data_IF_483665322032
#
_entry.id   IF_483665322032
#
_cell.length_a   1.000
_cell.length_b   1.000
_cell.length_c   1.000
_cell.angle_alpha   90.00
_cell.angle_beta   90.00
_cell.angle_gamma   90.00
#
_symmetry.space_group_name_H-M   'P 1'
#
loop_
_entity.id
_entity.type
_entity.pdbx_description
1 polymer ?
#
# COMPACT_ATOMS: atom_id res chain seq x y z
N UNK A 1 -9.70 -20.61 -7.32
CA UNK A 1 -11.07 -20.02 -6.64
C UNK A 1 -11.02 -19.62 -5.04
N UNK A 2 -11.39 -18.30 -5.06
CA UNK A 2 -12.35 -18.32 -3.45
C UNK A 2 -13.87 -18.58 -3.55
N UNK A 3 -14.13 -18.85 -2.29
CA UNK A 3 -15.73 -18.83 -2.11
C UNK A 3 -16.28 -17.46 -2.32
N UNK A 4 -17.41 -17.80 -2.39
CA UNK A 4 -18.67 -16.43 -2.10
C UNK A 4 -18.04 -15.27 -1.09
N UNK A 5 -18.35 -16.19 -0.01
CA UNK A 5 -18.59 -16.10 1.50
C UNK A 5 -16.22 -15.26 1.49
N UNK A 6 -15.54 -16.01 1.21
CA UNK A 6 -14.44 -15.30 1.38
C UNK A 6 -13.77 -14.08 0.74
N UNK A 7 -14.71 -14.17 -0.85
CA UNK A 7 -14.63 -13.30 -1.66
C UNK A 7 -15.15 -11.78 -1.09
N UNK A 8 -16.44 -12.02 -0.52
CA UNK A 8 -16.69 -10.79 0.18
C UNK A 8 -15.82 -10.69 1.63
N UNK A 9 -15.82 -11.24 2.01
CA UNK A 9 -15.04 -10.89 3.28
C UNK A 9 -13.69 -10.39 2.90
N UNK A 10 -12.85 -10.48 1.94
CA UNK A 10 -11.94 -10.00 1.51
C UNK A 10 -11.72 -8.67 1.32
N UNK A 11 -13.14 -8.10 0.52
CA UNK A 11 -13.32 -6.98 -0.38
C UNK A 11 -13.81 -6.35 0.33
N UNK A 12 -14.59 -6.41 1.78
CA UNK A 12 -15.78 -5.68 2.25
C UNK A 12 -14.75 -5.02 3.47
N UNK A 13 -14.63 -3.77 3.31
CA UNK A 13 -13.53 -3.19 4.04
C UNK A 13 -14.44 -1.50 5.78
N UNK A 14 -15.69 -1.59 5.53
CA UNK A 14 -16.46 -0.69 6.06
C UNK A 14 -16.32 -1.20 7.63
N UNK A 15 -17.06 0.19 8.51
CA UNK A 15 -16.55 -0.52 9.57
C UNK A 15 -17.22 -1.56 10.67
N UNK A 16 -18.00 -2.04 10.23
CA UNK A 16 -18.71 -3.33 10.99
C UNK A 16 -18.75 -4.84 9.70
N UNK A 17 -17.41 -4.42 8.87
CA UNK A 17 -16.99 -5.74 8.20
C UNK A 17 -15.80 -6.33 8.71
N UNK A 18 -15.31 -7.62 9.09
CA UNK A 18 -14.30 -8.18 9.97
C UNK A 18 -13.20 -7.97 9.09
N UNK A 19 -13.00 -7.65 7.80
CA UNK A 19 -11.53 -7.11 7.32
C UNK A 19 -11.29 -5.64 7.71
N UNK A 20 -12.47 -4.99 7.60
CA UNK A 20 -12.37 -3.39 8.09
C UNK A 20 -12.08 -3.70 9.78
N UNK A 21 -12.49 -4.38 10.37
CA UNK A 21 -11.80 -4.44 11.71
C UNK A 21 -10.20 -4.81 11.75
N UNK A 22 -10.57 -5.77 10.63
CA UNK A 22 -8.65 -6.05 10.58
C UNK A 22 -8.11 -4.97 10.60
N UNK A 23 -8.45 -3.75 9.10
CA UNK A 23 -7.51 -2.93 8.81
C UNK A 23 -7.33 -2.07 9.65
N UNK A 24 -8.29 -1.61 10.50
CA UNK A 24 -8.37 -0.83 11.60
C UNK A 24 -7.51 -1.38 13.22
N UNK A 25 -6.89 -2.30 12.73
CA UNK A 25 -5.69 -2.48 14.17
C UNK A 25 -4.23 -2.21 13.51
N UNK A 26 -4.32 -1.78 12.35
CA UNK A 26 -3.20 -1.18 12.02
C UNK A 26 -3.21 0.09 11.53
N UNK A 27 -2.05 1.07 11.56
CA UNK A 27 -1.91 2.58 10.89
C UNK A 27 -2.01 2.76 9.77
N UNK A 28 -2.80 3.19 9.28
CA UNK A 28 -3.09 3.63 8.01
C UNK A 28 -3.13 5.09 7.40
N UNK A 29 -2.12 4.94 6.23
CA UNK A 29 -1.81 6.58 5.82
C UNK A 29 -2.89 7.44 5.28
N UNK A 30 -3.44 8.39 5.99
CA UNK A 30 -4.66 9.40 5.38
C UNK A 30 -4.32 10.74 4.74
N UNK A 31 -3.40 11.09 4.62
CA UNK A 31 -3.11 12.20 3.61
C UNK A 31 -1.43 12.02 3.81
N UNK A 32 -0.62 12.67 2.39
CA UNK A 32 0.53 12.88 2.81
C UNK A 32 0.79 14.65 3.53
N UNK A 33 1.94 14.89 4.32
CA UNK A 33 2.38 15.54 5.32
C UNK A 33 1.75 17.13 4.56
N UNK A 34 2.47 17.38 3.17
CA UNK A 34 2.29 18.76 2.63
C UNK A 34 0.78 19.28 1.93
N UNK A 35 0.08 18.01 2.25
CA UNK A 35 -1.85 18.56 1.90
C UNK A 35 -1.92 19.57 3.00
N UNK A 36 -1.35 18.99 3.95
CA UNK A 36 -1.99 19.64 5.68
C UNK A 36 -0.80 20.79 5.91
N UNK A 37 -1.47 22.44 5.67
CA UNK A 37 -0.60 23.74 5.76
C UNK A 37 -1.10 23.66 7.17
N UNK A 38 -0.07 24.53 8.42
CA UNK A 38 -0.24 25.14 9.52
C UNK A 38 -1.55 25.85 9.48
N UNK A 39 -2.92 25.84 10.48
CA UNK A 39 -3.81 26.41 10.20
C UNK A 39 -4.33 26.72 8.80
N UNK A 40 -4.13 25.65 8.25
CA UNK A 40 -4.44 25.55 6.75
C UNK A 40 -6.23 25.53 6.46
N UNK A 41 -6.65 24.95 5.32
CA UNK A 41 -7.80 24.77 5.37
C UNK A 41 -8.29 23.18 5.68
N UNK A 42 -9.16 22.70 6.52
CA UNK A 42 -9.50 21.40 6.49
C UNK A 42 -9.49 20.92 5.15
N UNK A 43 -9.00 19.19 5.03
CA UNK A 43 -8.76 17.97 4.13
C UNK A 43 -10.13 17.02 3.81
N UNK A 44 -10.89 17.01 3.57
CA UNK A 44 -11.60 15.84 3.19
C UNK A 44 -11.05 14.78 3.38
N UNK A 45 -11.11 13.64 4.01
CA UNK A 45 -10.44 12.06 3.76
C UNK A 45 -11.36 10.97 3.91
N UNK A 46 -11.63 10.52 3.02
CA UNK A 46 -12.03 8.94 2.81
C UNK A 46 -11.28 7.78 3.12
N UNK A 47 -11.56 7.04 4.07
CA UNK A 47 -11.12 5.79 4.40
C UNK A 47 -12.01 4.39 5.27
N UNK A 48 -12.01 3.80 4.36
CA UNK A 48 -12.63 2.16 5.04
C UNK A 48 -14.15 2.77 5.04
N UNK A 49 -14.67 3.49 3.86
CA UNK A 49 -16.07 3.84 3.96
C UNK A 49 -16.48 4.80 4.86
N UNK A 50 -15.75 5.55 5.61
CA UNK A 50 -15.95 7.25 6.76
C UNK A 50 -15.51 7.95 5.86
N UNK A 51 -16.06 9.05 6.13
CA UNK A 51 -16.34 10.81 5.80
C UNK A 51 -15.09 10.90 6.84
N UNK A 52 -14.07 11.57 7.13
CA UNK A 52 -13.72 12.26 7.69
C UNK A 52 -13.03 13.71 7.54
N UNK A 53 -12.47 14.55 8.67
CA UNK A 53 -11.64 16.04 8.13
C UNK A 53 -10.65 15.71 8.90
N UNK A 54 -9.20 16.08 7.97
CA UNK A 54 -8.15 16.49 8.59
C UNK A 54 -8.13 17.91 8.66
N UNK A 55 -7.03 18.16 9.48
CA UNK A 55 -6.42 20.07 9.79
C UNK A 55 -4.81 19.35 10.38
N UNK A 56 -4.53 20.40 10.11
CA UNK A 56 -2.97 21.02 10.92
C UNK A 56 -3.46 21.73 11.68
N UNK A 57 -2.95 21.91 13.30
CA UNK A 57 -3.35 22.89 14.26
C UNK A 57 -1.94 24.02 14.03
N UNK A 58 -2.57 25.14 14.93
CA UNK A 58 -1.31 25.90 15.08
C UNK A 58 0.00 25.49 15.92
N UNK A 59 -0.13 24.38 16.28
CA UNK A 59 1.27 23.94 17.06
C UNK A 59 1.63 22.96 15.87
N UNK A 60 1.28 22.83 15.07
CA UNK A 60 1.85 22.08 13.35
C UNK A 60 1.17 20.32 14.24
N UNK A 61 0.42 19.99 14.77
CA UNK A 61 -0.52 18.91 14.80
C UNK A 61 -1.34 18.52 14.21
N UNK A 62 -1.57 17.42 13.85
CA UNK A 62 -2.72 16.54 12.99
C UNK A 62 -3.63 16.45 13.75
N UNK A 63 -5.06 16.74 13.49
CA UNK A 63 -5.97 16.33 13.83
C UNK A 63 -7.04 15.24 12.48
N UNK A 64 -7.69 14.36 13.25
CA UNK A 64 -8.47 13.41 12.37
C UNK A 64 -9.98 13.26 12.91
N UNK A 65 -11.32 13.81 12.39
CA UNK A 65 -12.20 14.02 13.23
C UNK A 65 -13.35 13.60 12.31
N UNK A 66 -13.87 12.99 12.71
CA UNK A 66 -15.92 13.23 11.94
C UNK A 66 -16.02 14.10 11.00
N UNK A 67 -16.31 14.00 9.55
CA UNK A 67 -17.02 15.01 9.51
C UNK A 67 -18.34 15.88 9.69
N UNK A 68 -18.66 14.78 10.31
CA UNK A 68 -20.42 15.45 10.46
C UNK A 68 -20.39 16.11 12.26
N UNK A 69 -20.73 17.40 12.23
CA UNK A 69 -20.87 17.85 13.84
C UNK A 69 -21.74 17.43 14.72
N UNK A 70 -21.41 16.98 15.45
CA UNK A 70 -22.77 16.21 16.73
C UNK A 70 -23.83 17.18 16.91
N UNK A 71 -23.50 18.48 16.79
CA UNK A 71 -24.91 18.92 16.49
C UNK A 71 -26.30 18.48 15.61
N UNK A 72 -25.77 18.99 14.57
CA UNK A 72 -26.91 18.60 13.96
C UNK A 72 -26.40 18.09 12.00
N UNK A 73 -24.98 17.72 12.01
CA UNK A 73 -24.37 16.81 11.06
C UNK A 73 -23.88 18.07 9.96
N UNK A 74 -23.62 18.91 10.16
CA UNK A 74 -23.22 19.93 9.24
C UNK A 74 -21.83 19.38 9.06
N UNK A 75 -21.17 19.20 7.73
CA UNK A 75 -19.93 18.95 7.39
C UNK A 75 -18.62 19.80 7.58
N UNK A 76 -17.49 19.39 8.71
CA UNK A 76 -16.95 20.14 9.30
C UNK A 76 -15.26 20.28 8.01
N UNK A 77 -15.92 19.85 6.99
CA UNK A 77 -14.94 20.20 5.74
C UNK A 77 -14.70 21.76 5.70
N UNK A 78 -15.95 22.39 5.85
CA UNK A 78 -16.27 23.78 5.46
C UNK A 78 -16.38 24.73 7.29
N UNK A 79 -15.39 24.06 7.83
CA UNK A 79 -15.00 24.10 9.39
C UNK A 79 -13.86 25.45 9.30
N UNK A 80 -13.83 25.88 10.06
CA UNK A 80 -12.26 26.69 10.40
C UNK A 80 -11.70 25.98 11.43
N UNK A 81 -10.18 25.85 10.80
CA UNK A 81 -8.78 25.54 11.98
C UNK A 81 -8.52 26.71 12.09
N UNK A 82 -8.67 27.04 13.77
CA UNK A 82 -8.39 28.05 14.57
C UNK A 82 -8.03 27.52 16.31
N UNK A 83 -6.99 28.38 16.73
CA UNK A 83 -6.26 28.06 18.23
C UNK A 83 -6.69 26.75 18.07
N UNK A 84 -5.62 25.86 17.81
CA UNK A 84 -5.38 24.55 17.84
C UNK A 84 -6.51 23.31 17.85
N UNK A 85 -8.10 23.93 17.11
CA UNK A 85 -8.68 22.98 17.05
C UNK A 85 -10.07 23.28 15.74
N UNK A 86 -11.14 22.42 15.49
CA UNK A 86 -12.06 22.70 14.52
C UNK A 86 -13.15 23.23 15.18
N UNK A 87 -13.75 24.23 14.44
CA UNK A 87 -14.77 25.56 14.75
C UNK A 87 -15.94 24.76 12.99
N UNK A 88 -17.50 24.50 13.65
CA UNK A 88 -18.35 24.21 13.12
C UNK A 88 -18.95 25.85 12.45
N UNK A 89 -18.75 26.22 11.22
CA UNK A 89 -19.82 27.16 10.84
C UNK A 89 -20.97 27.52 11.06
N UNK A 90 -21.30 26.60 11.55
CA UNK A 90 -22.97 26.45 11.88
C UNK A 90 -23.38 27.37 12.83
N UNK A 91 -22.97 26.98 14.18
CA UNK A 91 -23.27 27.39 15.33
C UNK A 91 -21.93 27.30 16.36
N UNK A 92 -20.84 27.69 15.97
CA UNK A 92 -19.58 27.76 16.43
C UNK A 92 -19.44 26.75 17.41
N UNK A 93 -19.78 25.70 17.20
CA UNK A 93 -19.03 24.43 18.53
C UNK A 93 -17.75 24.50 17.71
N UNK A 94 -16.85 23.50 18.89
CA UNK A 94 -15.14 23.86 18.69
C UNK A 94 -14.97 22.69 19.26
N UNK A 95 -14.47 22.01 18.71
CA UNK A 95 -13.60 20.64 19.21
C UNK A 95 -12.18 20.67 19.05
N UNK A 96 -11.47 19.85 20.29
CA UNK A 96 -9.86 19.42 20.49
C UNK A 96 -10.05 18.25 18.99
N UNK A 97 -8.28 18.31 18.95
CA UNK A 97 -8.19 16.80 18.96
C UNK A 97 -8.67 15.67 19.20
N UNK A 98 -8.82 15.34 20.18
CA UNK A 98 -9.41 14.55 20.53
C UNK A 98 -11.19 13.85 20.38
N UNK A 99 -12.04 15.49 19.90
CA UNK A 99 -12.80 15.49 19.48
C UNK A 99 -13.66 15.92 20.91
N UNK A 100 -12.67 16.34 22.32
CA UNK A 100 -13.90 17.03 23.40
C UNK A 100 -14.34 18.26 22.68
N UNK A 101 -15.55 18.95 23.27
CA UNK A 101 -15.92 19.60 22.88
C UNK A 101 -15.14 21.10 23.73
N UNK A 102 -14.88 21.52 23.58
CA UNK A 102 -14.19 23.49 23.76
C UNK A 102 -15.06 24.51 24.07
N UNK A 103 -15.73 24.41 22.80
CA UNK A 103 -16.45 25.37 22.98
C UNK A 103 -18.57 25.11 22.77
N UNK A 104 -19.31 25.49 23.17
CA UNK A 104 -20.52 25.21 22.78
C UNK A 104 -21.52 26.46 22.24
N UNK A 105 -21.45 27.52 22.24
CA UNK A 105 -22.02 28.97 22.10
C UNK A 105 -23.50 28.74 22.43
N UNK A 106 -24.13 27.75 21.71
CA UNK A 106 -25.77 28.08 22.31
C UNK A 106 -26.14 26.96 22.83
N UNK A 107 -25.23 26.81 24.20
CA UNK A 107 -25.26 25.60 25.38
C UNK A 107 -25.58 26.63 26.43
N UNK A 108 -26.37 25.93 27.27
CA UNK A 108 -26.44 27.30 28.31
C UNK A 108 -25.33 26.65 29.47
N UNK A 109 -24.49 27.80 30.07
CA UNK A 109 -23.78 27.23 30.58
C UNK A 109 -24.31 26.41 32.08
N UNK A 110 -23.07 25.58 32.44
CA UNK A 110 -23.05 24.49 33.89
C UNK A 110 -24.16 23.51 33.02
N UNK A 111 -24.57 23.40 31.62
CA UNK A 111 -25.12 22.05 31.36
C UNK A 111 -23.93 21.28 31.11
N UNK A 112 -24.59 19.85 31.04
CA UNK A 112 -23.62 18.45 31.02
C UNK A 112 -23.74 18.01 29.41
N UNK A 113 -23.78 18.78 28.57
CA UNK A 113 -23.15 18.71 27.04
C UNK A 113 -21.65 18.66 27.62
N UNK A 114 -21.01 19.48 27.31
CA UNK A 114 -19.93 19.32 27.54
C UNK A 114 -18.76 18.03 28.13
N UNK A 115 -20.01 17.69 28.90
CA UNK A 115 -19.17 16.25 29.43
C UNK A 115 -19.78 14.80 28.18
N UNK A 116 -20.89 15.10 27.84
CA UNK A 116 -21.57 14.31 27.06
C UNK A 116 -21.28 14.56 25.77
N UNK A 117 -21.09 15.22 25.00
CA UNK A 117 -20.79 15.71 23.34
C UNK A 117 -19.33 14.70 22.85
N UNK A 118 -19.35 14.10 22.11
CA UNK A 118 -17.75 13.85 21.36
C UNK A 118 -18.45 13.85 19.83
N UNK A 119 -17.00 14.37 19.17
CA UNK A 119 -16.82 14.17 17.74
C UNK A 119 -16.13 13.14 17.98
N UNK A 120 -15.96 12.25 16.97
CA UNK A 120 -15.38 10.92 16.83
C UNK A 120 -14.06 11.52 16.15
N UNK A 121 -12.97 10.85 16.31
CA UNK A 121 -11.76 11.52 16.57
C UNK A 121 -10.29 10.39 16.37
N UNK A 122 -9.76 10.66 15.72
CA UNK A 122 -8.61 8.96 15.74
C UNK A 122 -6.94 9.76 15.87
N UNK A 123 -6.40 8.98 16.45
CA UNK A 123 -5.19 10.03 16.74
C UNK A 123 -4.34 9.81 15.79
N UNK A 124 -3.48 10.42 14.68
CA UNK A 124 -2.29 10.72 14.35
C UNK A 124 -1.15 10.70 14.51
N UNK A 125 -0.13 10.17 13.48
CA UNK A 125 1.10 10.55 13.49
C UNK A 125 2.09 10.86 12.34
N UNK A 126 2.98 11.64 12.32
CA UNK A 126 3.36 12.08 11.07
C UNK A 126 5.26 11.13 11.36
N UNK A 127 4.98 10.31 9.68
CA UNK A 127 6.21 9.04 9.79
C UNK A 127 6.44 9.02 7.70
N UNK A 128 7.48 9.78 7.49
CA UNK A 128 8.13 9.66 6.07
C UNK A 128 7.14 10.46 5.17
N UNK A 129 6.58 12.07 5.66
CA UNK A 129 6.23 13.05 4.69
C UNK A 129 4.19 11.84 5.26
N UNK A 130 3.61 11.53 5.58
CA UNK A 130 3.19 10.39 5.31
C UNK A 130 2.32 10.83 6.69
N UNK A 131 0.92 11.85 6.52
CA UNK A 131 -0.16 11.46 7.78
C UNK A 131 -0.60 10.08 8.18
N UNK A 132 -0.39 9.17 9.29
CA UNK A 132 -0.92 7.86 9.92
C UNK A 132 -1.81 7.98 10.74
N UNK A 133 -3.31 7.70 10.40
CA UNK A 133 -4.15 7.57 11.49
C UNK A 133 -4.19 6.08 12.29
N UNK A 134 -4.26 5.72 13.21
CA UNK A 134 -4.84 4.96 14.15
C UNK A 134 -6.41 4.96 14.26
N UNK A 135 -7.07 3.44 13.93
CA UNK A 135 -8.36 3.42 13.75
C UNK A 135 -8.93 2.38 14.40
N UNK A 136 -8.23 1.86 15.40
CA UNK A 136 -8.70 0.55 16.01
C UNK A 136 -9.61 0.93 17.41
N UNK A 137 -10.02 0.06 18.47
CA UNK A 137 -11.07 0.32 19.41
C UNK A 137 -10.43 0.99 20.67
N UNK A 138 -11.31 1.72 20.73
CA UNK A 138 -10.66 2.82 22.04
C UNK A 138 -9.06 3.62 21.99
N UNK A 139 -8.80 4.30 20.83
CA UNK A 139 -7.25 4.78 20.79
C UNK A 139 -7.27 5.55 21.53
N UNK A 140 -7.70 6.35 22.00
CA UNK A 140 -7.30 7.56 23.73
C UNK A 140 -7.36 6.77 25.22
N UNK A 141 -7.48 5.70 25.04
CA UNK A 141 -7.69 5.26 26.40
C UNK A 141 -6.94 3.86 26.76
N UNK A 142 -5.78 3.60 25.62
CA UNK A 142 -5.26 2.20 25.55
C UNK A 142 -3.99 2.47 24.58
N UNK A 143 -2.43 2.06 25.00
CA UNK A 143 -1.74 2.35 24.42
C UNK A 143 -1.47 1.73 22.89
N UNK A 144 -1.06 2.44 21.77
CA UNK A 144 -1.09 2.01 20.68
C UNK A 144 -0.04 1.44 20.26
N UNK A 145 -0.13 0.57 19.00
CA UNK A 145 1.25 0.35 18.57
C UNK A 145 2.17 1.60 17.91
N UNK A 146 3.22 1.06 17.44
CA UNK A 146 4.17 2.13 16.94
C UNK A 146 3.93 2.47 15.43
N UNK A 147 3.95 3.42 15.03
CA UNK A 147 4.07 3.44 13.33
C UNK A 147 5.16 2.25 12.70
N UNK A 148 4.54 1.58 11.42
CA UNK A 148 5.07 0.59 10.85
C UNK A 148 6.58 1.52 10.09
N UNK A 149 7.88 0.57 10.61
CA UNK A 149 9.14 1.33 10.41
C UNK A 149 9.49 0.86 8.76
N UNK A 150 8.32 1.64 7.79
CA UNK A 150 9.10 1.38 6.61
C UNK A 150 10.37 1.70 6.20
N UNK A 151 11.15 1.56 5.45
CA UNK A 151 12.78 1.90 5.31
C UNK A 151 12.66 3.40 4.69
N UNK A 152 11.57 3.63 4.09
CA UNK A 152 11.77 5.27 3.45
C UNK A 152 11.34 6.32 3.92
N UNK A 153 10.91 5.79 5.53
CA UNK A 153 10.01 6.66 6.51
C UNK A 153 11.16 6.87 7.71
N UNK A 154 12.56 6.17 7.64
CA UNK A 154 13.43 6.46 8.47
C UNK A 154 14.75 7.24 7.86
N UNK A 155 14.58 7.88 6.66
CA UNK A 155 15.48 8.36 5.96
C UNK A 155 15.45 9.91 5.69
N UNK A 156 16.51 10.48 5.53
CA UNK A 156 16.52 11.59 5.49
C UNK A 156 14.91 11.91 4.29
N UNK A 157 14.13 13.42 4.55
CA UNK A 157 13.82 14.05 3.07
C UNK A 157 14.42 13.82 1.99
N UNK A 158 15.18 14.13 1.51
CA UNK A 158 16.30 14.38 0.43
C UNK A 158 16.21 12.68 0.18
N UNK A 159 16.24 11.70 0.62
CA UNK A 159 16.76 10.28 0.28
C UNK A 159 15.23 10.01 -0.55
N UNK A 160 13.90 10.51 -0.19
CA UNK A 160 12.96 9.88 -0.58
C UNK A 160 11.75 10.52 -1.37
N UNK A 161 11.09 10.18 -2.26
CA UNK A 161 9.76 11.16 -2.63
C UNK A 161 8.29 10.11 -2.41
N UNK A 162 7.53 10.94 -1.78
CA UNK A 162 6.34 10.10 -1.19
C UNK A 162 5.09 11.13 -2.44
N UNK A 163 4.44 9.72 -2.68
CA UNK A 163 3.16 10.22 -3.73
C UNK A 163 1.77 9.27 -3.66
N UNK A 164 1.18 10.03 -3.95
CA UNK A 164 -0.51 8.65 -3.73
C UNK A 164 -1.20 8.69 -5.34
N UNK A 165 -2.22 7.89 -5.57
CA UNK A 165 -2.68 7.71 -6.30
C UNK A 165 -4.30 7.12 -5.93
N UNK A 166 -5.10 7.63 -7.06
CA UNK A 166 -6.41 6.72 -6.72
C UNK A 166 -6.54 5.47 -7.98
N UNK A 167 -6.61 4.68 -7.42
CA UNK A 167 -7.02 3.16 -7.75
C UNK A 167 -8.45 3.01 -7.77
N UNK A 168 -9.30 3.01 -8.96
CA UNK A 168 -10.91 2.76 -9.19
C UNK A 168 -10.92 1.17 -9.22
N UNK A 169 -10.70 0.41 -8.14
CA UNK A 169 -11.00 -1.03 -7.87
C UNK A 169 -10.56 -1.09 -6.63
N UNK A 170 -11.52 -2.54 -6.00
CA UNK A 170 -10.91 -2.72 -5.06
C UNK A 170 -9.68 -2.67 -4.50
N UNK A 171 -9.08 -2.81 -3.10
CA UNK A 171 -7.51 -2.49 -3.11
C UNK A 171 -7.06 -4.07 -2.89
N UNK A 172 -7.77 -5.46 -2.78
CA UNK A 172 -7.11 -6.53 -3.11
C UNK A 172 -6.86 -6.50 -4.42
N UNK A 173 -7.42 -6.88 -5.12
CA UNK A 173 -7.04 -6.83 -6.70
C UNK A 173 -6.18 -5.52 -7.12
N UNK A 174 -5.64 -4.49 -6.69
CA UNK A 174 -4.59 -3.42 -7.04
C UNK A 174 -3.28 -4.49 -6.35
N UNK A 175 -3.53 -4.59 -5.02
CA UNK A 175 -2.02 -5.50 -4.46
C UNK A 175 -1.71 -6.66 -4.86
N UNK A 176 -2.48 -7.30 -6.08
CA UNK A 176 -2.59 -8.59 -6.17
C UNK A 176 -1.25 -8.57 -7.50
N UNK A 177 -1.40 -7.66 -8.24
CA UNK A 177 -1.06 -6.96 -9.07
C UNK A 177 0.90 -7.08 -8.50
N UNK A 178 0.73 -6.11 -7.45
CA UNK A 178 2.30 -5.79 -7.14
C UNK A 178 2.69 -7.11 -6.32
N UNK A 179 2.44 -8.30 -6.02
CA UNK A 179 3.06 -9.83 -5.76
C UNK A 179 3.13 -10.58 -6.72
N UNK A 180 2.36 -10.33 -8.11
CA UNK A 180 2.75 -11.07 -9.15
C UNK A 180 3.80 -10.86 -10.04
N UNK A 181 4.88 -11.62 -10.23
CA UNK A 181 5.96 -11.38 -11.34
C UNK A 181 5.70 -12.01 -12.80
N UNK A 182 4.89 -12.88 -12.78
CA UNK A 182 4.86 -13.37 -14.27
C UNK A 182 4.16 -12.26 -15.37
N UNK A 183 3.46 -11.41 -15.02
CA UNK A 183 2.58 -10.08 -15.81
C UNK A 183 3.71 -9.59 -16.29
N UNK A 184 5.05 -9.13 -15.84
CA UNK A 184 5.88 -8.62 -16.42
C UNK A 184 6.71 -8.93 -17.62
N UNK A 185 6.52 -10.67 -18.18
CA UNK A 185 6.78 -10.92 -19.56
C UNK A 185 5.79 -10.55 -20.25
N UNK A 186 4.84 -9.66 -20.03
CA UNK A 186 3.98 -9.82 -21.08
C UNK A 186 3.24 -7.65 -21.17
N UNK A 187 2.51 -7.27 -19.61
CA UNK A 187 1.82 -6.28 -19.34
C UNK A 187 3.18 -5.18 -19.90
N UNK A 188 4.44 -5.59 -19.18
CA UNK A 188 5.60 -4.27 -19.55
C UNK A 188 6.40 -4.22 -20.72
N UNK A 189 6.09 -5.36 -21.80
CA UNK A 189 6.99 -5.59 -22.25
C UNK A 189 6.89 -4.92 -23.72
N UNK A 190 7.64 -4.78 -24.83
CA UNK A 190 7.51 -4.16 -26.31
C UNK A 190 6.49 -4.77 -27.11
N UNK A 191 6.13 -5.02 -27.97
CA UNK A 191 5.36 -5.47 -29.13
C UNK A 191 5.94 -6.63 -29.04
N UNK A 192 5.41 -7.90 -29.38
CA UNK A 192 5.74 -9.21 -29.97
C UNK A 192 6.25 -8.43 -31.33
N UNK A 193 7.38 -9.51 -31.26
CA UNK A 193 7.90 -9.31 -32.44
C UNK A 193 8.94 -7.67 -32.82
N UNK A 194 9.30 -7.15 -32.03
CA UNK A 194 10.06 -5.70 -31.68
C UNK A 194 11.23 -6.34 -30.82
N UNK A 195 12.25 -6.15 -31.65
CA UNK A 195 13.68 -6.69 -30.74
C UNK A 195 13.40 -6.00 -29.39
N UNK A 196 14.06 -6.58 -28.29
CA UNK A 196 14.72 -6.43 -27.62
C UNK A 196 16.10 -5.64 -28.37
N UNK A 197 16.73 -4.68 -27.92
CA UNK A 197 18.29 -4.55 -28.23
C UNK A 197 19.31 -5.20 -27.58
N UNK A 198 18.78 -6.49 -27.33
CA UNK A 198 19.84 -7.10 -26.61
C UNK A 198 21.16 -7.59 -27.80
N UNK A 199 21.80 -6.76 -27.84
CA UNK A 199 23.06 -6.69 -27.79
C UNK A 199 23.41 -8.46 -27.26
N UNK A 200 23.73 -9.54 -28.07
CA UNK A 200 24.24 -10.65 -26.88
C UNK A 200 25.60 -10.60 -25.71
N UNK A 201 26.36 -9.38 -26.44
CA UNK A 201 27.50 -9.17 -25.09
C UNK A 201 27.20 -8.09 -24.74
N UNK A 202 25.73 -7.75 -24.43
CA UNK A 202 25.21 -6.49 -23.63
C UNK A 202 25.94 -7.10 -21.74
N UNK A 203 26.12 -6.05 -20.88
CA UNK A 203 26.21 -6.14 -19.86
C UNK A 203 24.74 -7.10 -19.13
N UNK A 204 24.63 -7.58 -17.82
CA UNK A 204 23.47 -8.72 -17.65
C UNK A 204 22.94 -7.66 -17.05
N UNK A 205 22.55 -6.63 -17.22
CA UNK A 205 21.41 -5.77 -16.68
C UNK A 205 20.91 -5.13 -17.79
N UNK A 206 21.45 -4.80 -18.61
CA UNK A 206 20.68 -4.66 -20.24
C UNK A 206 19.90 -6.20 -20.57
N UNK A 207 20.36 -7.10 -20.24
CA UNK A 207 19.69 -8.40 -20.94
C UNK A 207 18.46 -8.59 -19.81
N UNK A 208 18.34 -8.07 -19.04
CA UNK A 208 17.28 -8.70 -17.67
C UNK A 208 15.98 -8.52 -18.43
N UNK A 209 15.20 -7.34 -19.37
CA UNK A 209 14.24 -7.47 -20.15
C UNK A 209 13.93 -8.76 -20.96
N UNK A 210 15.05 -9.52 -21.34
CA UNK A 210 15.08 -10.50 -22.55
C UNK A 210 15.45 -12.10 -21.29
N UNK A 211 15.56 -12.05 -20.30
CA UNK A 211 15.00 -13.30 -19.65
C UNK A 211 13.87 -12.88 -19.02
N UNK A 212 13.63 -11.58 -18.57
CA UNK A 212 11.91 -11.88 -18.29
C UNK A 212 10.98 -12.05 -19.30
N UNK A 213 11.15 -11.81 -21.01
CA UNK A 213 10.23 -12.21 -21.63
C UNK A 213 10.40 -13.59 -22.37
N UNK A 214 11.32 -14.52 -22.10
CA UNK A 214 12.20 -15.22 -22.68
C UNK A 214 11.96 -16.63 -21.78
N UNK A 215 11.34 -16.24 -20.23
CA UNK A 215 11.28 -17.11 -19.48
C UNK A 215 9.95 -16.58 -18.58
N UNK A 216 8.65 -16.85 -19.01
CA UNK A 216 7.23 -16.49 -18.39
C UNK A 216 6.76 -17.43 -17.56
N UNK A 217 7.63 -18.18 -17.04
CA UNK A 217 6.76 -19.13 -15.96
C UNK A 217 8.28 -19.08 -14.71
N UNK A 218 8.42 -18.14 -14.10
CA UNK A 218 9.61 -18.30 -13.36
C UNK A 218 9.30 -19.06 -11.88
N UNK A 219 10.67 -19.95 -11.77
CA UNK A 219 10.22 -20.80 -10.31
C UNK A 219 9.85 -19.66 -9.52
N UNK A 220 8.78 -20.33 -8.47
CA UNK A 220 8.12 -19.00 -7.23
C UNK A 220 9.01 -20.08 -5.91
N UNK A 221 9.62 -19.04 -5.21
CA UNK A 221 10.18 -19.34 -3.58
C UNK A 221 9.12 -18.54 -3.00
N UNK A 222 8.30 -18.65 -1.72
CA UNK A 222 8.05 -18.19 -0.54
C UNK A 222 8.90 -18.30 0.54
N UNK A 223 9.05 -17.10 1.79
CA UNK A 223 9.74 -17.24 2.51
C UNK A 223 8.85 -16.40 3.81
N UNK A 224 8.25 -16.80 4.72
CA UNK A 224 7.68 -15.98 6.07
C UNK A 224 8.46 -15.25 6.84
N UNK A 225 8.08 -14.17 7.20
CA UNK A 225 8.89 -13.54 8.10
C UNK A 225 7.44 -13.01 9.18
N UNK A 226 7.74 -11.85 10.41
CA UNK A 226 6.95 -11.67 11.49
C UNK A 226 5.57 -10.78 11.00
N UNK A 227 5.94 -10.07 9.95
CA UNK A 227 5.09 -9.43 9.15
C UNK A 227 3.93 -9.31 7.74
N UNK A 228 4.75 -10.72 7.64
CA UNK A 228 4.37 -11.43 6.17
C UNK A 228 5.29 -11.91 5.39
N UNK A 229 5.56 -11.63 4.29
CA UNK A 229 6.33 -12.97 3.54
C UNK A 229 6.93 -12.36 1.99
N UNK A 230 8.14 -13.15 2.04
CA UNK A 230 8.84 -12.26 0.61
C UNK A 230 8.86 -13.22 -0.44
N UNK A 231 8.09 -12.91 -1.94
CA UNK A 231 8.29 -14.16 -2.86
C UNK A 231 9.22 -13.71 -3.68
N UNK A 232 10.12 -14.52 -4.28
CA UNK A 232 11.08 -14.65 -5.71
C UNK A 232 10.51 -15.55 -6.55
N UNK A 233 10.87 -14.49 -7.72
CA UNK A 233 10.58 -15.87 -9.03
C UNK A 233 12.42 -15.56 -9.77
N UNK A 234 12.64 -16.66 -10.34
CA UNK A 234 14.06 -17.27 -10.44
C UNK A 234 13.54 -17.70 -12.07
N UNK A 235 14.38 -16.77 -12.79
CA UNK A 235 14.01 -17.20 -14.47
C UNK A 235 15.51 -17.83 -14.85
N UNK A 236 15.48 -18.22 -15.52
CA UNK A 236 17.00 -18.69 -16.37
C UNK A 236 17.36 -17.78 -17.38
N UNK A 237 18.54 -17.27 -16.60
CA UNK A 237 19.50 -16.21 -17.15
C UNK A 237 20.83 -17.10 -18.21
N UNK A 238 21.76 -16.31 -18.46
CA UNK A 238 22.82 -17.02 -18.99
C UNK A 238 24.00 -17.77 -18.47
N UNK A 239 24.07 -18.85 -18.98
CA UNK A 239 25.03 -20.07 -18.53
C UNK A 239 24.17 -20.83 -17.33
N UNK A 240 24.90 -21.14 -16.08
CA UNK A 240 24.53 -21.68 -15.02
C UNK A 240 23.60 -20.70 -13.67
N UNK A 241 23.26 -19.69 -14.58
CA UNK A 241 22.36 -18.91 -13.47
C UNK A 241 21.46 -18.43 -13.84
N UNK A 242 21.21 -17.97 -12.35
CA UNK A 242 19.26 -17.83 -12.24
C UNK A 242 19.13 -15.72 -12.16
N UNK A 243 18.49 -15.10 -12.63
CA UNK A 243 17.79 -13.64 -12.36
C UNK A 243 16.90 -13.97 -11.52
N UNK A 244 16.82 -13.70 -10.37
CA UNK A 244 15.49 -13.26 -9.71
C UNK A 244 15.32 -11.96 -9.15
N UNK A 245 14.19 -12.25 -9.00
CA UNK A 245 13.23 -11.11 -8.92
C UNK A 245 12.41 -10.90 -7.70
N UNK A 246 12.60 -10.25 -6.24
CA UNK A 246 11.76 -10.18 -4.99
C UNK A 246 10.80 -9.21 -5.23
N UNK A 247 9.41 -9.30 -4.27
CA UNK A 247 8.32 -8.75 -3.97
C UNK A 247 8.62 -8.90 -2.11
N UNK A 248 8.44 -8.30 -1.77
CA UNK A 248 7.86 -8.08 -0.16
C UNK A 248 6.23 -8.07 -0.09
N UNK A 249 6.08 -8.47 1.41
CA UNK A 249 4.54 -8.26 1.36
C UNK A 249 4.62 -7.65 3.09
N UNK A 250 3.79 -7.34 2.79
CA UNK A 250 4.09 -7.16 5.05
C UNK A 250 2.08 -6.46 5.38
N UNK A 251 1.58 -7.37 6.16
CA UNK A 251 0.58 -6.79 6.95
C UNK A 251 0.44 -5.32 6.82
N UNK A 252 -1.33 -4.89 6.68
CA UNK A 252 -2.27 -5.25 6.36
C UNK A 252 -2.47 -5.63 5.12
N UNK A 253 -1.41 -3.98 3.90
CA UNK A 253 -1.39 -4.26 2.79
C UNK A 253 -0.31 -3.09 1.51
N UNK A 254 1.32 -3.56 2.83
CA UNK A 254 1.99 -2.64 2.41
C UNK A 254 2.88 -3.81 1.32
N UNK A 255 3.71 -3.09 0.09
CA UNK A 255 4.70 -3.63 -0.53
C UNK A 255 5.82 -3.13 -0.75
N UNK A 256 7.14 -3.95 -1.04
CA UNK A 256 8.11 -3.59 -2.27
C UNK A 256 8.43 -3.79 -2.78
N UNK A 257 8.56 -3.73 -4.40
CA UNK A 257 9.14 -3.81 -5.97
C UNK A 257 10.44 -4.06 -5.84
N UNK A 258 10.74 -4.68 -6.84
CA UNK A 258 12.37 -4.97 -6.81
C UNK A 258 13.12 -4.06 -7.65
N UNK A 259 14.01 -3.00 -7.17
CA UNK A 259 14.75 -2.34 -7.62
C UNK A 259 16.09 -3.24 -8.55
N UNK A 260 16.05 -2.49 -10.03
CA UNK A 260 16.77 -3.14 -10.66
C UNK A 260 18.08 -3.38 -11.04
N UNK A 261 18.87 -2.68 -10.17
CA UNK A 261 20.49 -2.82 -9.77
C UNK A 261 20.53 -2.75 -8.84
N UNK A 262 22.12 -2.46 -8.22
CA UNK A 262 22.79 -1.63 -6.62
C UNK A 262 22.89 -0.35 -7.07
N UNK A 263 22.14 0.40 -5.68
CA UNK A 263 22.63 1.49 -5.56
C UNK A 263 21.21 2.40 -6.13
N UNK A 264 20.45 1.15 -7.19
CA UNK A 264 19.49 2.09 -7.73
C UNK A 264 17.99 2.49 -6.52
N UNK A 265 17.09 3.10 -6.92
CA UNK A 265 15.89 3.74 -6.20
C UNK A 265 15.25 2.25 -5.84
N UNK A 266 14.69 2.44 -4.55
CA UNK A 266 13.97 1.60 -4.17
C UNK A 266 12.54 2.45 -4.40
N UNK A 267 11.37 0.87 -4.64
CA UNK A 267 9.92 1.23 -4.17
C UNK A 267 9.23 0.48 -3.01
N UNK A 268 8.18 0.66 -2.74
CA UNK A 268 7.33 0.41 -2.10
C UNK A 268 5.66 0.94 -1.96
N UNK A 269 4.70 0.87 -1.43
CA UNK A 269 3.83 0.50 -1.87
C UNK A 269 2.94 0.62 -0.10
N UNK A 270 1.82 1.35 0.31
CA UNK A 270 0.19 0.83 1.00
C UNK A 270 -0.75 0.67 -0.18
N UNK A 271 -1.96 -0.10 0.11
CA UNK A 271 -3.35 0.02 -0.30
C UNK A 271 -3.81 0.71 0.79
N UNK A 272 -4.98 1.79 0.66
CA UNK A 272 -5.52 2.19 1.90
C UNK A 272 -6.82 2.10 1.14
N UNK A 273 -7.93 1.15 1.61
CA UNK A 273 -9.49 1.30 0.66
C UNK A 273 -9.98 2.77 1.07
N UNK A 274 -10.66 3.81 0.02
CA UNK A 274 -11.68 4.26 0.33
C UNK A 274 -12.81 3.76 0.62
N UNK A 275 -13.34 2.96 -0.28
CA UNK A 275 -14.42 1.93 0.10
C UNK A 275 -13.96 0.64 -0.62
N UNK A 276 -15.18 0.09 -1.04
CA UNK A 276 -15.26 -1.36 -0.93
C UNK A 276 -14.87 -1.53 -2.66
N UNK A 277 -15.01 -0.82 -3.45
CA UNK A 277 -14.56 -0.08 -4.94
C UNK A 277 -13.32 0.60 -5.19
N UNK A 278 -12.79 1.36 -4.27
CA UNK A 278 -12.11 1.86 -4.34
C UNK A 278 -10.66 2.12 -3.95
N UNK A 279 -9.12 2.53 -3.94
CA UNK A 279 -8.49 2.33 -2.73
C UNK A 279 -7.13 3.21 -3.48
N UNK A 280 -6.80 4.23 -2.24
CA UNK A 280 -5.55 4.73 -2.40
C UNK A 280 -4.60 4.46 -2.54
N UNK A 281 -3.15 4.27 -3.41
CA UNK A 281 -2.07 3.60 -3.35
C UNK A 281 -1.22 4.28 -3.13
N UNK A 282 -0.15 4.87 -1.95
CA UNK A 282 0.29 5.32 -1.31
C UNK A 282 1.57 4.55 -1.94
N UNK A 283 2.77 5.46 -2.78
CA UNK A 283 3.90 4.66 -3.40
C UNK A 283 5.18 6.12 -3.11
N UNK A 284 5.78 5.04 -2.57
CA UNK A 284 7.58 5.69 -1.99
C UNK A 284 8.19 5.15 -2.55
N UNK A 285 9.61 5.97 -3.14
CA UNK A 285 10.79 5.91 -4.05
C UNK A 285 11.51 6.65 -2.95
N UNK A 286 12.59 5.84 -2.45
CA UNK A 286 13.91 5.92 -1.94
C UNK A 286 15.06 5.22 -1.98
N UNK A 287 16.26 5.96 -1.43
CA UNK A 287 17.84 5.64 -1.41
C UNK A 287 18.05 5.50 -0.30
N UNK A 288 18.66 5.02 0.46
CA UNK A 288 19.17 4.57 1.56
C UNK A 288 20.65 5.11 1.82
N UNK A 289 21.14 5.03 0.53
CA UNK A 289 22.67 5.45 0.55
C UNK A 289 23.36 7.01 -0.65
N UNK A 290 21.92 7.29 -0.64
CA UNK A 290 22.56 8.99 -1.36
C UNK A 290 20.79 9.93 -1.45
N UNK A 291 20.90 11.02 -1.38
CA UNK A 291 19.77 12.03 -1.84
C UNK A 291 19.51 11.64 -3.36
N UNK A 292 18.07 11.80 -3.17
CA UNK A 292 17.57 11.90 -4.57
C UNK A 292 17.83 12.91 -5.30
N UNK A 293 18.10 12.71 -7.09
CA UNK A 293 18.57 13.73 -7.40
C UNK A 293 17.58 14.27 -8.28
N UNK A 294 17.27 15.89 -8.81
CA UNK A 294 16.45 16.55 -9.41
C UNK A 294 16.00 15.97 -10.36
N UNK A 295 16.69 15.20 -11.14
CA UNK A 295 16.26 14.46 -12.28
C UNK A 295 15.29 13.22 -12.13
N UNK A 296 15.70 12.22 -10.58
CA UNK A 296 14.79 11.42 -10.29
C UNK A 296 13.67 11.97 -9.95
N UNK A 297 13.26 12.76 -9.18
CA UNK A 297 12.07 13.47 -8.79
C UNK A 297 11.83 14.18 -9.92
N UNK A 298 12.16 14.85 -10.72
CA UNK A 298 11.52 15.38 -11.92
C UNK A 298 10.76 13.99 -12.85
N UNK A 299 11.57 13.03 -13.10
CA UNK A 299 11.02 11.17 -13.50
C UNK A 299 9.78 10.89 -12.95
N UNK A 300 9.72 11.15 -11.56
CA UNK A 300 8.48 10.99 -10.97
C UNK A 300 7.67 11.18 -10.89
N UNK A 301 7.61 12.48 -10.73
CA UNK A 301 6.33 13.72 -10.97
C UNK A 301 5.93 13.13 -12.63
N UNK A 302 6.54 13.20 -13.34
CA UNK A 302 5.84 12.19 -14.92
C UNK A 302 5.71 11.08 -15.06
N UNK A 303 5.03 10.51 -14.07
CA UNK A 303 4.89 9.32 -13.90
C UNK A 303 6.69 8.04 -15.10
N UNK A 304 6.92 7.95 -14.08
CA UNK A 304 8.04 6.84 -14.27
C UNK A 304 8.02 5.86 -13.03
N UNK A 305 8.54 4.62 -14.08
CA UNK A 305 8.12 3.25 -13.36
C UNK A 305 6.94 2.62 -13.00
N UNK A 306 6.99 2.72 -11.61
CA UNK A 306 5.56 2.32 -10.49
C UNK A 306 5.30 3.79 -9.97
N UNK A 307 5.69 4.85 -10.79
CA UNK A 307 4.78 6.20 -10.13
C UNK A 307 3.40 6.62 -11.05
N UNK A 308 2.74 6.42 -11.22
CA UNK A 308 1.74 7.21 -11.79
C UNK A 308 2.15 8.55 -11.99
N UNK A 309 1.88 9.13 -13.09
CA UNK A 309 1.62 11.03 -13.84
C UNK A 309 0.38 10.96 -13.44
N UNK A 310 -0.02 12.22 -11.59
CA UNK A 310 -1.23 12.96 -11.37
C UNK A 310 -1.35 13.87 -11.75
N UNK A 311 -2.71 14.02 -11.08
CA UNK A 311 -2.74 15.87 -11.28
C UNK A 311 -2.59 16.24 -10.14
N UNK A 312 -3.03 17.20 -9.73
CA UNK A 312 -3.24 18.25 -8.16
C UNK A 312 -4.08 17.64 -7.01
N UNK A 313 -5.12 16.85 -7.79
CA UNK A 313 -6.22 16.00 -6.44
C UNK A 313 -5.39 14.37 -6.73
N UNK A 314 -3.67 14.18 -6.79
CA UNK A 314 -3.84 12.43 -7.12
C UNK A 314 -4.69 11.64 -7.65
N UNK A 315 -5.39 12.18 -8.89
CA UNK A 315 -6.06 11.28 -9.68
C UNK A 315 -5.17 11.42 -11.04
N UNK A 316 -4.57 10.22 -11.37
CA UNK A 316 -3.92 9.43 -12.62
C UNK A 316 -4.04 10.38 -13.58
N UNK A 317 -3.43 11.09 -14.80
CA UNK A 317 -3.54 11.30 -16.01
C UNK A 317 -4.54 10.36 -16.73
N UNK A 318 -4.20 9.23 -17.10
CA UNK A 318 -4.29 7.80 -17.40
C UNK A 318 -5.10 7.23 -16.73
N UNK A 319 -6.80 7.05 -16.54
CA UNK A 319 -7.50 6.34 -15.92
C UNK A 319 -8.77 6.14 -16.65
N UNK A 320 -9.29 5.49 -15.73
CA UNK A 320 -10.43 4.44 -16.58
C UNK A 320 -11.72 5.69 -17.38
N UNK A 321 -12.12 6.87 -17.13
CA UNK A 321 -12.96 8.06 -17.95
C UNK A 321 -12.13 8.25 -19.15
N UNK A 322 -10.68 7.94 -19.31
CA UNK A 322 -9.99 8.15 -20.69
C UNK A 322 -9.68 7.03 -21.37
N UNK A 323 -10.01 5.66 -20.66
CA UNK A 323 -9.46 4.36 -21.56
C UNK A 323 -8.06 4.51 -21.22
N UNK A 324 -7.07 5.04 -20.41
CA UNK A 324 -5.74 5.16 -19.77
C UNK A 324 -5.49 6.04 -21.16
N UNK A 325 -5.79 6.70 -22.08
CA UNK A 325 -5.26 7.39 -23.14
C UNK A 325 -4.28 5.71 -24.16
N UNK A 326 -5.12 4.61 -24.33
CA UNK A 326 -4.70 3.96 -25.03
C UNK A 326 -4.69 4.25 -26.67
N UNK A 327 -3.14 4.06 -27.00
CA UNK A 327 -2.94 3.71 -28.44
C UNK A 327 -2.55 2.47 -29.19
N UNK A 328 -3.69 2.03 -30.03
CA UNK A 328 -3.91 1.07 -30.82
C UNK A 328 -2.91 1.01 -31.78
N UNK A 329 -2.61 2.01 -32.45
CA UNK A 329 -0.88 1.69 -33.34
C UNK A 329 0.03 1.62 -32.77
N UNK A 330 0.44 2.26 -31.86
CA UNK A 330 1.09 1.76 -30.00
C UNK A 330 1.86 0.55 -29.75
N UNK A 331 0.39 0.03 -29.35
CA UNK A 331 0.01 -1.45 -29.00
C UNK A 331 0.33 -2.47 -30.04
N UNK A 332 0.21 -1.84 -31.45
CA UNK A 332 0.23 -3.39 -32.50
C UNK A 332 2.12 -2.95 -32.79
N UNK A 333 2.99 -1.59 -32.65
CA UNK A 333 4.34 -1.59 -33.47
C UNK A 333 5.13 -1.20 -31.62
N UNK A 334 4.78 -1.35 -30.68
CA UNK A 334 6.13 -0.83 -30.18
C UNK A 334 5.86 -1.22 -28.72
N UNK A 335 4.52 -1.22 -28.32
CA UNK A 335 4.09 -1.32 -26.63
C UNK A 335 3.04 -2.70 -26.69
N UNK A 336 3.38 -3.79 -26.03
CA UNK A 336 2.73 -5.01 -25.76
C UNK A 336 1.18 -4.25 -25.20
N UNK A 337 0.35 -3.20 -24.89
CA UNK A 337 -0.27 -2.58 -24.30
C UNK A 337 -1.00 -1.36 -25.06
N UNK A 338 0.05 -0.46 -25.73
CA UNK A 338 -0.26 0.67 -25.95
C UNK A 338 -0.76 2.03 -25.23
N UNK A 339 -0.54 1.38 -23.84
CA UNK A 339 -0.77 2.00 -22.67
C UNK A 339 0.92 2.65 -22.28
N UNK A 340 0.78 4.21 -21.66
CA UNK A 340 2.14 4.46 -21.31
C UNK A 340 2.20 4.58 -19.79
N UNK A 341 3.32 4.47 -19.42
CA UNK A 341 3.43 3.97 -17.54
C UNK A 341 3.34 2.55 -17.52
N UNK A 342 3.97 1.78 -16.23
CA UNK A 342 3.84 0.94 -15.67
C UNK A 342 2.93 0.90 -14.74
N UNK A 343 2.70 2.09 -14.27
CA UNK A 343 1.53 1.81 -12.93
C UNK A 343 0.37 2.26 -13.91
N UNK A 344 0.15 2.78 -14.79
CA UNK A 344 -1.39 2.73 -15.64
C UNK A 344 -1.13 1.60 -16.45
N UNK A 345 -0.67 0.65 -16.86
CA UNK A 345 -0.65 -0.61 -17.62
C UNK A 345 -1.06 -1.14 -16.54
N UNK A 346 -0.72 -1.13 -14.90
CA UNK A 346 -1.36 -1.94 -13.64
C UNK A 346 -2.60 -1.67 -13.58
N UNK A 347 -2.68 -0.24 -13.47
CA UNK A 347 -4.12 0.42 -12.95
C UNK A 347 -5.38 0.14 -14.41
N UNK A 348 -4.91 -0.03 -15.28
CA UNK A 348 -5.85 -0.69 -16.65
C UNK A 348 -6.78 -1.99 -16.46
N UNK A 349 -5.55 -2.68 -16.23
CA UNK A 349 -5.87 -4.60 -16.27
C UNK A 349 -6.30 -4.29 -15.15
N UNK A 350 -6.21 -3.75 -14.07
CA UNK A 350 -6.79 -4.27 -12.34
C UNK A 350 -8.36 -3.80 -12.47
N UNK A 351 -8.34 -2.44 -12.81
CA UNK A 351 -9.73 -1.69 -13.32
C UNK A 351 -10.38 -2.54 -14.18
N UNK A 352 -9.91 -2.86 -14.93
CA UNK A 352 -10.99 -3.50 -16.25
C UNK A 352 -11.40 -5.22 -15.70
N UNK A 353 -11.21 -5.52 -14.08
CA UNK A 353 -11.84 -6.78 -13.46
C UNK A 353 -12.77 -6.54 -13.19
N UNK A 354 -12.90 -5.58 -13.16
CA UNK A 354 -14.81 -4.83 -12.55
C UNK A 354 -14.07 -3.98 -11.03
N UNK A 355 -15.42 -3.00 -10.94
CA UNK A 355 -14.91 -2.47 -9.35
C UNK A 355 -14.03 -3.33 -7.93
N UNK A 356 -15.00 -4.81 -8.01
CA UNK A 356 -14.50 -6.10 -7.63
C UNK A 356 -14.49 -6.77 -8.14
N UNK A 357 -13.48 -7.90 -8.11
CA UNK A 357 -13.56 -8.85 -8.78
C UNK A 357 -14.19 -10.27 -8.43
N UNK A 358 -14.86 -10.77 -9.28
CA UNK A 358 -15.08 -12.39 -8.84
C UNK A 358 -14.20 -13.79 -9.03
N UNK A 359 -13.99 -13.73 -7.43
CA UNK A 359 -13.12 -14.68 -7.54
C UNK A 359 -13.48 -15.89 -7.22
N UNK A 360 -14.92 -15.99 -7.38
CA UNK A 360 -15.31 -17.67 -7.69
C UNK A 360 -14.96 -17.58 -8.94
N UNK A 361 -14.85 -17.24 -10.21
CA UNK A 361 -14.55 -17.58 -11.56
C UNK A 361 -13.29 -17.65 -12.17
N UNK A 362 -12.15 -17.11 -10.98
CA UNK A 362 -10.79 -17.43 -11.65
C UNK A 362 -10.13 -19.04 -11.51
N UNK A 363 -9.38 -18.35 -12.44
CA UNK A 363 -8.64 -20.11 -12.94
C UNK A 363 -7.02 -19.44 -12.13
N UNK A 364 -6.94 -19.98 -11.33
CA UNK A 364 -5.20 -19.72 -10.99
C UNK A 364 -4.09 -20.89 -11.18
N UNK A 365 -3.08 -20.52 -11.40
CA UNK A 365 -2.16 -21.27 -11.74
C UNK A 365 -0.85 -21.11 -10.87
N UNK A 366 0.00 -22.09 -11.33
CA UNK A 366 1.17 -21.96 -9.95
C UNK A 366 1.98 -20.66 -9.97
N UNK A 367 1.78 -20.05 -10.89
CA UNK A 367 2.31 -18.57 -11.19
C UNK A 367 1.83 -17.72 -10.03
N UNK A 368 0.56 -18.43 -9.52
CA UNK A 368 -0.55 -17.17 -8.66
C UNK A 368 0.09 -17.61 -7.29
N UNK A 369 0.92 -18.22 -6.94
CA UNK A 369 1.66 -18.67 -5.66
C UNK A 369 1.23 -17.43 -4.47
N UNK A 370 1.80 -16.59 -4.68
CA UNK A 370 2.33 -15.03 -3.67
C UNK A 370 0.20 -15.02 -3.63
N UNK A 371 -0.41 -14.32 -5.02
CA UNK A 371 -1.59 -14.13 -4.41
C UNK A 371 -2.25 -14.88 -3.55
N UNK A 372 -2.06 -16.27 -4.08
CA UNK A 372 -2.85 -16.99 -2.71
C UNK A 372 -2.79 -17.28 -1.69
N UNK A 373 -1.00 -16.66 -1.34
CA UNK A 373 -0.43 -16.69 0.05
C UNK A 373 -0.94 -15.24 0.72
N UNK A 374 -1.01 -14.41 0.16
CA UNK A 374 -1.77 -12.75 0.02
C UNK A 374 -3.21 -13.28 0.24
N UNK A 375 -4.06 -13.54 0.16
CA UNK A 375 -5.18 -14.30 0.57
C UNK A 375 -5.52 -15.02 1.38
N UNK A 376 -5.19 -15.79 1.88
CA UNK A 376 -4.65 -16.77 3.05
C UNK A 376 -4.46 -16.30 4.67
N UNK A 377 -3.50 -15.36 4.16
CA UNK A 377 -2.57 -14.25 5.15
C UNK A 377 -3.50 -12.87 5.54
N UNK A 378 -4.34 -12.21 4.76
CA UNK A 378 -5.37 -11.34 5.45
C UNK A 378 -6.63 -11.92 5.72
N UNK A 379 -7.15 -13.60 5.10
CA UNK A 379 -8.02 -13.69 5.52
C UNK A 379 -8.38 -14.41 7.12
N UNK A 380 -7.11 -15.27 6.99
CA UNK A 380 -6.70 -15.86 8.28
C UNK A 380 -6.62 -14.55 9.31
N UNK A 381 -6.01 -13.45 8.85
CA UNK A 381 -5.93 -12.72 10.14
C UNK A 381 -7.49 -12.47 10.53
N UNK A 382 -8.28 -11.63 9.75
CA UNK A 382 -9.70 -11.23 9.54
C UNK A 382 -10.89 -12.07 10.46
N UNK A 383 -10.36 -13.43 10.13
CA UNK A 383 -11.60 -14.84 11.04
C UNK A 383 -10.46 -15.14 12.39
N UNK A 384 -9.53 -14.98 12.54
CA UNK A 384 -9.19 -14.64 13.62
C UNK A 384 -9.55 -13.76 14.78
N UNK A 385 -9.40 -12.55 14.23
CA UNK A 385 -9.95 -11.59 14.98
C UNK A 385 -11.23 -11.10 15.23
N UNK A 386 -12.03 -12.04 14.18
CA UNK A 386 -13.42 -11.90 14.58
C UNK A 386 -13.96 -13.14 15.78
N UNK A 387 -13.20 -14.19 16.06
CA UNK A 387 -12.82 -14.66 17.02
C UNK A 387 -12.62 -14.02 18.19
N UNK A 388 -11.93 -12.91 18.19
CA UNK A 388 -10.82 -12.21 19.74
C UNK A 388 -9.30 -12.56 19.61
N UNK A 389 -8.78 -12.92 18.53
CA UNK A 389 -7.54 -12.65 18.53
C UNK A 389 -7.11 -11.90 17.70
N UNK A 390 -6.72 -10.40 18.53
CA UNK A 390 -5.65 -9.56 18.04
C UNK A 390 -4.35 -10.29 17.15
N UNK A 391 -4.23 -9.38 15.85
CA UNK A 391 -3.17 -9.28 15.29
C UNK A 391 -1.74 -9.22 16.19
N UNK A 392 -0.56 -9.85 15.69
CA UNK A 392 0.54 -9.55 16.34
C UNK A 392 1.35 -8.68 15.28
N UNK A 393 1.32 -8.48 14.14
CA UNK A 393 2.26 -7.58 13.27
C UNK A 393 2.03 -6.81 13.74
N UNK A 394 1.19 -5.40 13.99
CA UNK A 394 1.12 -4.61 14.55
C UNK A 394 1.89 -4.14 15.52
N UNK A 395 2.29 -5.32 16.24
CA UNK A 395 3.33 -4.98 17.19
C UNK A 395 4.91 -5.02 17.13
N UNK A 396 4.90 -5.33 16.01
CA UNK A 396 6.41 -5.81 15.64
C UNK A 396 6.57 -4.55 14.14
N UNK A 397 6.77 -3.27 15.01
CA UNK A 397 6.81 -2.14 14.23
C UNK A 397 8.04 -2.26 13.22
N UNK A 398 9.74 -2.97 14.20
CA UNK A 398 10.76 -2.94 13.43
C UNK A 398 10.83 -3.69 12.59
N UNK A 399 9.95 -4.95 12.41
CA UNK A 399 10.04 -5.79 11.04
C UNK A 399 9.36 -5.09 9.68
N UNK A 400 9.20 -3.80 9.66
CA UNK A 400 7.99 -3.62 8.47
C UNK A 400 9.23 -3.00 7.49
N UNK A 401 10.85 -2.72 7.99
CA UNK A 401 12.16 -2.60 7.52
C UNK A 401 12.45 -3.47 6.51
N UNK A 402 11.61 -3.24 5.19
CA UNK A 402 11.34 -4.45 4.27
C UNK A 402 11.86 -3.93 3.06
N UNK A 403 12.78 -5.03 1.93
CA UNK A 403 13.35 -4.33 0.81
C UNK A 403 13.24 -5.55 -0.15
N UNK A 404 12.54 -5.10 -1.30
CA UNK A 404 12.98 -5.81 -2.26
C UNK A 404 14.00 -5.48 -3.38
N UNK A 405 14.74 -6.95 -4.24
CA UNK A 405 15.73 -6.33 -5.26
C UNK A 405 15.54 -7.49 -6.19
N UNK A 406 16.97 -7.12 -7.26
CA UNK A 406 16.87 -8.16 -7.82
C UNK A 406 18.43 -8.54 -8.24
N UNK A 407 18.72 -9.56 -9.02
CA UNK A 407 20.13 -10.43 -8.76
C UNK A 407 19.87 -11.55 -9.37
N UNK A 408 21.56 -11.89 -9.81
CA UNK A 408 22.02 -12.94 -10.37
C UNK A 408 22.74 -14.35 -8.98
N UNK A 409 22.51 -15.43 -9.22
CA UNK A 409 22.58 -16.38 -8.53
C UNK A 409 23.17 -17.83 -9.23
N UNK A 410 24.11 -18.31 -8.86
CA UNK A 410 24.39 -19.77 -9.11
C UNK A 410 23.11 -21.14 -9.53
N UNK A 411 23.06 -21.63 -10.29
CA UNK A 411 21.25 -22.67 -10.64
C UNK A 411 22.28 -23.24 -8.86
N UNK A 412 20.75 -23.85 -8.40
CA UNK A 412 21.02 -24.79 -7.55
C UNK A 412 21.23 -23.68 -5.88
N UNK A 413 21.33 -22.25 -6.31
CA UNK A 413 21.55 -21.43 -4.63
C UNK A 413 19.98 -21.20 -4.45
N UNK A 414 19.63 -21.70 -3.11
CA UNK A 414 18.47 -21.69 -2.49
C UNK A 414 18.43 -20.03 -2.26
N UNK A 415 17.05 -19.66 -2.63
CA UNK A 415 16.27 -18.32 -2.42
C UNK A 415 16.36 -17.81 -0.77
N UNK A 416 16.29 -18.31 -0.19
CA UNK A 416 16.86 -18.08 1.49
C UNK A 416 18.16 -17.63 1.76
N UNK A 417 19.16 -18.69 1.28
CA UNK A 417 20.52 -18.54 0.71
C UNK A 417 20.55 -17.12 0.38
N UNK A 418 19.91 -16.73 -0.62
CA UNK A 418 20.16 -15.50 -1.87
C UNK A 418 19.73 -14.25 -0.98
N UNK A 419 18.83 -14.87 -0.19
CA UNK A 419 18.28 -13.10 0.68
C UNK A 419 18.86 -13.05 1.91
N UNK A 420 19.26 -14.13 2.24
CA UNK A 420 20.40 -13.72 3.73
C UNK A 420 21.86 -12.97 3.52
N UNK A 421 22.15 -13.32 1.80
CA UNK A 421 23.49 -12.69 1.70
C UNK A 421 23.11 -11.58 0.94
N UNK A 422 22.17 -11.22 0.53
CA UNK A 422 22.07 -9.39 -0.02
C UNK A 422 21.08 -8.54 0.82
N UNK A 423 20.26 -9.23 1.97
CA UNK A 423 19.65 -8.57 2.80
C UNK A 423 20.06 -8.74 4.47
N UNK A 424 21.15 -9.38 4.50
CA UNK A 424 21.37 -10.02 5.99
C UNK A 424 20.04 -10.74 6.74
N UNK A 425 20.08 -11.29 8.04
CA UNK A 425 18.66 -11.30 7.94
C UNK A 425 17.92 -11.03 8.56
N UNK A 426 16.58 -10.26 6.95
CA UNK A 426 15.69 -9.56 7.14
C UNK A 426 14.66 -10.22 8.41
N UNK A 427 14.54 -9.16 9.46
CA UNK A 427 13.98 -9.58 10.44
C UNK A 427 13.05 -9.94 10.81
N UNK A 428 13.67 -11.54 11.37
CA UNK A 428 12.52 -12.82 11.97
C UNK A 428 12.74 -13.95 10.62
N UNK A 429 13.25 -14.15 9.82
CA UNK A 429 13.49 -14.85 8.42
C UNK A 429 14.11 -16.31 9.64
N UNK A 430 15.19 -16.04 10.23
CA UNK A 430 15.64 -17.20 11.01
C UNK A 430 15.14 -17.34 12.08
N UNK A 431 13.92 -16.19 13.05
CA UNK A 431 13.62 -16.46 14.18
C UNK A 431 11.99 -17.21 13.63
N UNK A 432 11.49 -17.11 12.72
CA UNK A 432 10.64 -18.12 12.53
C UNK A 432 11.09 -19.41 12.01
N UNK A 433 12.13 -19.86 12.11
CA UNK A 433 12.64 -21.44 12.11
C UNK A 433 12.67 -21.54 13.43
N UNK A 434 12.87 -20.80 14.31
CA UNK A 434 12.92 -21.23 15.69
C UNK A 434 11.76 -21.93 16.80
N UNK A 435 10.65 -21.47 15.83
CA UNK A 435 9.48 -21.12 16.50
C UNK A 435 9.13 -23.14 16.20
N UNK A 436 8.29 -23.67 17.03
CA UNK A 436 8.48 -25.48 16.58
C UNK A 436 6.88 -25.34 15.29
N UNK A 437 7.32 -26.28 15.05
CA UNK A 437 6.31 -26.20 13.51
C UNK A 437 4.77 -26.52 14.48
N UNK A 438 4.04 -25.75 14.31
CA UNK A 438 2.48 -26.15 15.20
C UNK A 438 2.53 -27.61 14.47
N UNK A 439 2.30 -28.43 15.26
CA UNK A 439 1.32 -29.71 14.35
C UNK A 439 0.65 -29.45 13.32
N UNK A 440 0.99 -29.94 12.09
CA UNK A 440 -0.24 -30.07 10.78
C UNK A 440 -1.48 -31.13 11.69
N UNK A 441 -2.22 -30.86 11.97
CA UNK A 441 -3.41 -31.56 11.94
C UNK A 441 -4.03 -32.04 10.23
N UNK A 442 -3.89 -33.15 10.47
CA UNK A 442 -3.96 -33.99 9.69
C UNK A 442 -5.61 -33.82 9.34
N UNK A 443 -6.07 -33.16 8.36
CA UNK A 443 -7.48 -33.68 7.42
C UNK A 443 -7.17 -34.72 6.64
N UNK A 444 -6.83 -35.97 7.13
CA UNK A 444 -7.96 -36.68 6.17
C UNK A 444 -9.24 -36.82 6.10
N UNK A 445 -9.78 -36.72 4.70
CA UNK A 445 -10.62 -36.80 4.34
C UNK A 445 -11.27 -36.07 3.33
#
# INVERSE_FOLDING_TARGET
MLSALDNELLTRTGAATPMGQYFRRYWQPVALSRELEMDGAPLGVNIMGENLVAFRNSEGVVGLVDSRCPHRGANLYFGRNENCAIRCVFHGWKFDLEGKPLELPNVPPGSAYHQTIRLKAYPTREYGDVVWAYMGPDPWNRPLPEVPQLEFGALPASHRYVTKKLQECNWAQSIEGALDTSHFSFLHMPATGVPSNANPDAPADEKRLQWIRDDPLPRFSILEHEVGFVVGGARKADGDTRYWRSAQFALPAHSTTPSTLPGETHFGYTWVPIDDENCWIYTYAWNPDRPLTDGEIAKFKGGHGVIAEVDEHFIPIRNRSNEYLIDRQHQKHISFTGVRGVAEQDAMIQDSQGRIADRTQEHLSPSDAAVVRFRRAVLAGAKALATGIEPQAPLRHEAYMLRSGSWFAADGVSFEQVMLERFGDPVGLMAAKQAPAQAEGGIVG
#
